data_IF_189364986313
#
_entry.id   IF_189364986313
#
_cell.length_a   1.000
_cell.length_b   1.000
_cell.length_c   1.000
_cell.angle_alpha   90.00
_cell.angle_beta   90.00
_cell.angle_gamma   90.00
#
_symmetry.space_group_name_H-M   'P 1'
#
loop_
_entity.id
_entity.type
_entity.pdbx_description
1 polymer ?
#
# COMPACT_ATOMS: atom_id res chain seq x y z
N UNK A 1 5.84 -11.89 -4.60
CA UNK A 1 5.72 -11.95 -6.26
C UNK A 1 6.61 -10.72 -6.65
N UNK A 2 5.84 -9.29 -6.75
CA UNK A 2 6.88 -8.35 -7.25
C UNK A 2 8.16 -8.03 -6.68
N UNK A 3 8.67 -8.56 -5.52
CA UNK A 3 9.41 -8.24 -4.66
C UNK A 3 10.82 -9.06 -5.25
N UNK A 4 10.71 -10.28 -5.93
CA UNK A 4 11.11 -11.04 -6.85
C UNK A 4 11.54 -10.81 -8.21
N UNK A 5 10.54 -9.49 -8.59
CA UNK A 5 10.94 -9.33 -10.07
C UNK A 5 11.88 -8.24 -9.97
N UNK A 6 12.20 -7.39 -8.77
CA UNK A 6 12.94 -6.37 -8.27
C UNK A 6 14.08 -6.92 -7.88
N UNK A 7 14.28 -7.97 -7.33
CA UNK A 7 15.43 -8.55 -7.17
C UNK A 7 15.98 -9.39 -8.42
N UNK A 8 15.59 -9.51 -9.64
CA UNK A 8 16.32 -10.13 -10.47
C UNK A 8 16.91 -8.99 -11.57
N UNK A 9 16.57 -7.80 -11.27
CA UNK A 9 16.92 -6.97 -12.01
C UNK A 9 18.21 -5.82 -11.60
N UNK A 10 18.29 -5.31 -9.79
CA UNK A 10 18.87 -5.18 -9.48
C UNK A 10 20.11 -6.05 -8.48
N UNK A 11 21.47 -5.79 -8.91
CA UNK A 11 22.64 -6.33 -8.58
C UNK A 11 22.59 -6.74 -7.20
N UNK A 12 22.28 -8.39 -7.49
CA UNK A 12 22.33 -9.36 -5.74
C UNK A 12 23.92 -9.01 -5.50
N UNK A 13 24.76 -8.30 -5.48
CA UNK A 13 26.03 -8.39 -5.15
C UNK A 13 26.03 -7.85 -3.15
N UNK A 14 27.21 -8.96 -3.02
CA UNK A 14 27.69 -8.58 -1.87
C UNK A 14 28.30 -6.89 -1.54
N UNK A 15 28.13 -6.95 0.07
CA UNK A 15 28.45 -5.42 -0.17
C UNK A 15 30.00 -5.43 0.14
N UNK A 16 30.23 -6.12 0.70
CA UNK A 16 32.52 -6.86 0.83
C UNK A 16 32.75 -6.30 -0.53
N UNK A 17 32.20 -6.40 -1.99
CA UNK A 17 32.19 -5.84 -3.66
C UNK A 17 32.94 -4.25 -3.28
N UNK A 18 32.55 -3.63 -2.65
CA UNK A 18 32.32 -1.89 -2.43
C UNK A 18 33.83 -1.61 -1.87
N UNK A 19 34.35 -1.32 -2.37
CA UNK A 19 35.82 -0.04 -1.90
C UNK A 19 35.53 0.01 -0.58
N UNK A 20 36.39 -0.38 0.47
CA UNK A 20 36.38 0.24 1.88
C UNK A 20 35.33 -0.78 3.00
N UNK A 21 34.68 -1.80 2.39
CA UNK A 21 33.69 -2.03 3.64
C UNK A 21 34.31 -3.40 3.54
N UNK A 22 34.61 -3.67 5.24
CA UNK A 22 35.63 -4.88 5.72
C UNK A 22 34.22 -5.29 6.56
N UNK A 23 34.37 -6.63 7.39
CA UNK A 23 33.62 -7.09 8.40
C UNK A 23 33.31 -6.12 8.83
N UNK A 24 33.48 -5.25 9.77
CA UNK A 24 33.00 -4.40 10.57
C UNK A 24 32.52 -3.43 10.17
N UNK A 25 32.46 -2.76 9.02
CA UNK A 25 31.50 -2.14 8.11
C UNK A 25 29.84 -2.79 8.06
N UNK A 26 30.01 -4.36 7.34
CA UNK A 26 29.21 -4.75 6.60
C UNK A 26 28.32 -5.35 7.66
N UNK A 27 29.21 -5.38 9.32
CA UNK A 27 27.73 -6.03 10.08
C UNK A 27 27.50 -4.53 10.82
N UNK A 28 27.90 -3.37 10.96
CA UNK A 28 27.16 -2.16 10.83
C UNK A 28 25.89 -2.21 10.19
N UNK A 29 26.06 -2.08 8.56
CA UNK A 29 25.04 -1.95 7.76
C UNK A 29 23.83 -2.90 7.65
N UNK A 30 24.19 -4.33 8.20
CA UNK A 30 23.03 -4.97 8.47
C UNK A 30 22.49 -4.97 9.52
N UNK A 31 22.68 -3.58 10.87
CA UNK A 31 21.74 -3.22 11.71
C UNK A 31 20.65 -2.35 10.94
N UNK A 32 20.90 -1.99 9.96
CA UNK A 32 19.97 -1.35 9.28
C UNK A 32 19.65 -1.85 8.27
N UNK A 33 19.46 -3.34 8.25
CA UNK A 33 18.62 -4.26 7.36
C UNK A 33 19.37 -3.88 5.50
N UNK A 34 20.21 -3.52 5.57
CA UNK A 34 21.52 -3.41 4.17
C UNK A 34 22.25 -4.51 4.40
N UNK A 35 21.96 -5.35 3.12
CA UNK A 35 22.39 -6.98 3.31
C UNK A 35 23.11 -6.74 2.00
N UNK A 36 22.79 -6.02 0.78
CA UNK A 36 23.43 -6.18 -0.83
C UNK A 36 23.73 -4.92 -1.04
N UNK A 37 23.96 -5.10 -2.25
CA UNK A 37 23.95 -3.52 -3.05
C UNK A 37 22.28 -3.42 -3.59
N UNK A 38 21.55 -3.80 -3.87
CA UNK A 38 20.46 -3.49 -4.03
C UNK A 38 19.30 -2.86 -2.43
N UNK A 39 19.72 -3.19 -1.16
CA UNK A 39 19.27 -2.59 -0.50
C UNK A 39 20.04 -1.44 -0.10
N UNK A 40 21.39 -1.53 -0.21
CA UNK A 40 22.00 -0.61 -0.03
C UNK A 40 21.32 0.80 -0.53
N UNK A 41 21.15 0.90 -2.09
CA UNK A 41 20.25 2.01 -2.89
C UNK A 41 19.21 2.14 -2.99
N UNK A 42 18.22 1.14 -2.66
CA UNK A 42 17.27 1.75 -1.96
C UNK A 42 17.02 2.00 -1.09
N UNK A 43 18.00 2.39 0.29
CA UNK A 43 18.21 3.01 1.84
C UNK A 43 18.00 3.99 1.34
N UNK A 44 16.93 4.67 0.93
CA UNK A 44 17.08 6.53 0.56
C UNK A 44 17.05 7.39 2.04
N UNK A 45 17.62 8.14 2.09
CA UNK A 45 17.61 9.46 3.27
C UNK A 45 16.70 9.35 3.47
N UNK A 46 16.13 10.10 4.87
CA UNK A 46 15.07 10.68 5.17
C UNK A 46 15.05 12.05 5.18
N UNK A 47 16.12 12.52 4.84
CA UNK A 47 15.64 13.97 5.02
C UNK A 47 17.17 14.60 4.44
N UNK A 48 17.57 15.70 4.00
CA UNK A 48 18.29 16.41 3.15
C UNK A 48 18.91 17.52 3.86
N UNK A 49 20.10 18.05 4.04
CA UNK A 49 20.32 19.15 4.87
C UNK A 49 21.07 19.94 3.78
N UNK A 50 20.45 21.11 3.76
CA UNK A 50 21.44 22.31 2.57
C UNK A 50 22.30 23.03 3.13
N UNK A 51 23.79 22.39 2.73
CA UNK A 51 25.38 22.85 3.05
C UNK A 51 26.01 23.71 1.98
N UNK A 52 25.19 24.14 1.27
CA UNK A 52 25.63 25.21 0.23
C UNK A 52 26.25 26.15 1.14
N UNK A 53 25.39 26.71 2.36
CA UNK A 53 26.21 28.07 2.71
C UNK A 53 26.52 27.43 4.42
N UNK A 54 27.70 27.60 4.93
CA UNK A 54 28.45 27.25 5.84
C UNK A 54 28.29 29.18 6.32
N UNK A 55 27.67 29.26 7.46
CA UNK A 55 27.62 30.69 8.15
C UNK A 55 28.91 30.62 9.27
N UNK A 56 29.61 31.61 9.67
CA UNK A 56 30.14 31.89 10.71
C UNK A 56 29.55 32.35 11.92
N UNK A 57 30.24 31.94 12.77
CA UNK A 57 29.88 32.29 14.51
C UNK A 57 28.94 33.59 14.39
N UNK A 58 29.38 34.16 14.30
CA UNK A 58 29.55 36.01 14.42
C UNK A 58 28.49 36.54 13.46
N UNK A 59 28.12 36.05 12.35
CA UNK A 59 27.35 36.43 11.46
C UNK A 59 25.47 35.51 11.54
N UNK A 60 25.48 35.02 12.73
CA UNK A 60 24.30 34.30 12.65
C UNK A 60 23.27 35.33 13.69
N UNK A 61 21.92 35.03 13.24
CA UNK A 61 20.86 35.81 13.80
C UNK A 61 19.86 34.65 14.38
N UNK A 62 19.39 35.35 15.41
CA UNK A 62 17.99 34.29 16.50
C UNK A 62 16.86 33.99 14.87
N UNK A 63 16.95 33.08 15.38
CA UNK A 63 15.81 32.53 13.45
C UNK A 63 16.76 32.02 12.59
N UNK A 64 18.02 32.10 12.62
CA UNK A 64 18.44 31.83 11.19
C UNK A 64 18.95 30.17 11.32
N UNK A 65 18.50 28.85 10.35
CA UNK A 65 18.74 27.83 10.38
C UNK A 65 19.99 27.44 9.25
N UNK A 66 20.92 26.87 9.93
CA UNK A 66 22.14 26.74 8.56
C UNK A 66 23.23 25.93 9.37
N UNK A 67 24.85 25.54 8.55
CA UNK A 67 25.41 24.73 9.21
C UNK A 67 26.56 25.51 9.74
N UNK A 68 27.68 25.47 10.44
CA UNK A 68 28.49 26.39 11.14
C UNK A 68 29.73 25.01 11.67
N UNK A 69 30.67 25.89 11.20
CA UNK A 69 32.07 24.71 11.92
C UNK A 69 32.86 25.61 12.94
N UNK A 70 32.75 24.74 13.93
CA UNK A 70 33.27 25.34 14.71
C UNK A 70 34.75 24.36 15.80
N UNK A 71 35.81 24.96 16.57
CA UNK A 71 36.90 23.91 17.40
C UNK A 71 36.07 24.08 18.52
N UNK A 72 36.07 23.02 19.62
CA UNK A 72 35.13 22.98 20.64
C UNK A 72 36.40 23.42 21.84
N UNK A 73 35.51 24.52 22.59
CA UNK A 73 36.29 24.90 23.67
C UNK A 73 36.20 25.00 24.87
N UNK A 74 34.76 24.14 25.51
CA UNK A 74 34.17 23.58 26.15
C UNK A 74 33.37 22.80 26.42
N UNK A 75 33.55 21.60 27.02
CA UNK A 75 32.26 20.98 27.50
C UNK A 75 32.16 20.49 28.63
N UNK A 76 30.56 21.14 28.74
CA UNK A 76 30.20 20.79 30.24
C UNK A 76 28.62 20.28 30.64
N UNK A 77 28.86 19.41 30.73
CA UNK A 77 27.07 18.56 31.58
C UNK A 77 26.59 19.37 32.88
N UNK A 78 25.37 19.51 32.93
CA UNK A 78 24.44 19.90 33.97
C UNK A 78 23.15 18.99 34.33
N UNK A 79 23.13 18.86 35.43
CA UNK A 79 22.09 17.86 36.01
C UNK A 79 20.92 18.85 37.31
N UNK A 80 20.05 19.54 36.13
CA UNK A 80 19.55 20.29 37.17
C UNK A 80 18.15 19.75 37.80
N UNK A 81 18.26 18.92 37.34
CA UNK A 81 16.75 17.99 38.00
C UNK A 81 16.98 16.42 37.43
N UNK A 82 16.32 15.50 38.63
CA UNK A 82 16.39 14.03 38.36
C UNK A 82 15.93 14.06 36.95
N UNK A 83 16.23 13.00 36.35
CA UNK A 83 16.07 12.74 34.92
C UNK A 83 16.38 13.86 33.79
N UNK A 84 17.25 14.99 33.89
CA UNK A 84 17.19 16.04 33.09
C UNK A 84 18.83 15.81 32.91
N UNK A 85 19.67 16.21 31.99
CA UNK A 85 20.90 16.17 31.79
C UNK A 85 20.90 16.72 30.62
N UNK A 86 21.60 17.94 31.38
CA UNK A 86 21.57 19.17 29.82
C UNK A 86 23.70 18.75 29.43
N UNK A 87 23.95 18.69 28.41
CA UNK A 87 25.48 18.52 28.25
C UNK A 87 25.38 20.08 26.99
N UNK A 88 26.44 20.72 27.71
CA UNK A 88 26.63 22.10 26.92
C UNK A 88 28.26 21.65 26.54
N UNK A 89 27.75 21.82 24.71
CA UNK A 89 29.27 21.92 24.10
C UNK A 89 29.60 23.34 23.37
N UNK A 90 30.38 23.99 23.47
CA UNK A 90 30.81 25.66 23.03
C UNK A 90 31.71 25.42 22.22
N UNK A 91 31.55 25.86 20.97
CA UNK A 91 32.46 25.76 19.70
C UNK A 91 32.44 27.27 19.26
N UNK A 92 34.15 27.33 18.64
CA UNK A 92 34.27 28.67 18.18
C UNK A 92 35.18 28.58 16.89
N UNK A 93 34.40 29.53 16.14
CA UNK A 93 35.19 30.04 14.72
C UNK A 93 36.30 30.93 14.97
N UNK A 94 36.76 32.22 15.73
CA UNK A 94 37.17 33.26 15.66
C UNK A 94 36.29 34.31 15.55
N UNK A 95 35.49 34.25 15.23
CA UNK A 95 34.25 35.56 14.84
C UNK A 95 33.14 35.33 15.98
N UNK A 96 33.30 34.16 16.72
CA UNK A 96 32.51 34.21 18.22
C UNK A 96 32.44 32.70 19.04
N UNK A 97 31.56 32.59 20.06
CA UNK A 97 31.23 31.50 20.63
C UNK A 97 29.78 31.52 20.38
N UNK A 98 29.77 29.49 20.27
CA UNK A 98 28.06 29.01 20.00
C UNK A 98 27.80 28.31 21.01
N UNK A 99 26.76 28.56 21.49
CA UNK A 99 26.69 27.27 22.53
C UNK A 99 25.72 26.22 22.24
N UNK A 100 26.27 25.11 22.23
CA UNK A 100 25.44 23.84 21.49
C UNK A 100 24.61 23.28 23.36
N UNK A 101 23.43 23.01 22.78
CA UNK A 101 23.05 22.07 24.13
C UNK A 101 21.99 20.81 23.61
N UNK A 102 22.48 19.95 24.51
CA UNK A 102 21.77 18.38 24.51
C UNK A 102 21.08 18.16 25.00
N UNK A 103 19.93 17.90 25.12
CA UNK A 103 19.14 17.34 26.09
C UNK A 103 19.15 15.65 26.02
N UNK A 104 19.28 15.70 27.94
CA UNK A 104 18.88 14.41 28.08
C UNK A 104 20.57 13.00 26.86
N UNK A 105 21.54 13.88 26.79
CA UNK A 105 22.51 13.50 26.09
C UNK A 105 23.74 13.30 26.87
N UNK A 106 23.94 13.30 27.65
CA UNK A 106 24.88 13.47 28.36
C UNK A 106 26.17 12.16 28.38
N UNK A 107 25.20 11.22 27.97
CA UNK A 107 26.40 9.99 27.39
C UNK A 107 27.46 10.25 26.17
N UNK A 108 27.11 10.95 25.77
CA UNK A 108 28.13 11.59 24.46
C UNK A 108 29.28 12.74 25.45
N UNK A 109 29.25 13.01 26.17
CA UNK A 109 30.48 13.75 27.01
C UNK A 109 31.43 13.33 26.22
N UNK A 110 31.61 12.04 26.24
CA UNK A 110 33.16 11.85 26.36
C UNK A 110 33.42 11.77 24.58
N UNK A 111 32.05 12.16 23.50
CA UNK A 111 32.48 12.06 22.19
C UNK A 111 32.89 13.50 21.96
N UNK A 112 32.87 14.78 22.55
CA UNK A 112 33.46 15.96 22.21
C UNK A 112 34.47 16.06 22.85
N UNK A 113 35.79 16.40 22.23
CA UNK A 113 37.10 16.96 23.01
C UNK A 113 37.29 18.48 22.87
N UNK A 114 37.90 18.75 23.56
CA UNK A 114 38.59 20.02 23.66
C UNK A 114 39.49 19.91 22.25
N UNK A 115 39.26 21.17 21.46
CA UNK A 115 40.16 21.27 19.92
C UNK A 115 39.91 20.37 19.01
N UNK A 116 38.79 19.41 19.11
CA UNK A 116 37.78 19.10 17.74
C UNK A 116 37.16 19.70 17.03
N UNK A 117 37.64 19.54 15.64
CA UNK A 117 36.65 20.73 14.92
C UNK A 117 35.07 20.16 14.35
N UNK A 118 33.96 20.76 14.99
CA UNK A 118 32.74 20.13 14.86
C UNK A 118 31.77 20.54 13.71
N UNK A 119 31.33 20.39 12.95
CA UNK A 119 30.15 20.88 11.92
C UNK A 119 29.07 20.52 12.52
N UNK A 120 28.08 21.64 13.00
CA UNK A 120 26.60 21.73 13.46
C UNK A 120 25.90 22.16 12.72
N UNK A 121 24.43 22.05 12.42
CA UNK A 121 23.55 22.33 11.68
C UNK A 121 22.19 22.27 12.57
N UNK A 122 21.58 23.63 12.75
CA UNK A 122 20.03 23.45 13.52
C UNK A 122 19.96 25.03 13.38
N UNK A 123 19.01 25.33 14.23
CA UNK A 123 18.27 26.56 13.92
C UNK A 123 19.07 27.26 15.56
N UNK A 124 19.39 28.58 15.20
CA UNK A 124 20.12 29.41 16.07
C UNK A 124 19.20 30.42 16.69
N UNK A 125 19.57 30.51 18.20
CA UNK A 125 18.17 31.08 18.69
C UNK A 125 19.43 31.71 20.01
N UNK A 126 19.02 33.20 20.33
CA UNK A 126 19.65 34.03 21.28
C UNK A 126 18.65 33.40 22.61
N UNK A 127 19.31 33.05 23.35
CA UNK A 127 19.01 32.85 24.87
C UNK A 127 19.71 32.92 25.66
N UNK A 128 19.55 33.26 27.40
CA UNK A 128 20.48 33.31 28.08
C UNK A 128 21.70 34.26 28.24
N UNK A 129 21.59 35.50 27.48
CA UNK A 129 22.69 36.33 26.86
C UNK A 129 23.61 34.95 26.11
N UNK A 130 23.47 34.32 25.24
CA UNK A 130 24.58 34.06 24.34
C UNK A 130 23.48 33.48 23.00
N UNK A 131 24.22 33.08 21.74
CA UNK A 131 24.00 32.27 21.13
C UNK A 131 23.68 30.65 21.47
N UNK A 132 22.87 30.53 20.59
CA UNK A 132 23.08 28.70 20.83
C UNK A 132 21.96 27.96 19.77
N UNK A 133 22.38 26.83 20.19
CA UNK A 133 21.76 25.65 18.98
C UNK A 133 20.80 24.92 20.11
N UNK A 134 19.58 24.57 19.85
CA UNK A 134 19.03 23.42 20.64
C UNK A 134 19.09 22.07 19.77
N UNK A 135 19.58 20.71 20.34
CA UNK A 135 19.86 19.74 19.61
C UNK A 135 20.59 19.39 18.44
N UNK A 136 20.80 20.45 17.84
CA UNK A 136 21.44 20.63 16.30
C UNK A 136 22.46 19.38 16.07
N UNK A 137 22.22 18.73 14.43
CA UNK A 137 22.46 17.59 14.38
C UNK A 137 24.33 18.16 14.57
N UNK A 138 25.31 16.92 14.33
CA UNK A 138 26.39 17.68 14.78
C UNK A 138 27.56 16.35 14.32
N UNK A 139 28.57 16.49 13.52
CA UNK A 139 29.64 15.73 12.58
C UNK A 139 30.49 16.04 13.27
N UNK A 140 31.32 14.72 13.82
CA UNK A 140 32.98 15.04 13.93
C UNK A 140 34.10 15.27 12.68
N UNK A 141 34.34 16.29 12.50
CA UNK A 141 35.01 16.54 11.18
C UNK A 141 36.48 15.98 11.45
N UNK A 142 37.05 15.63 12.42
CA UNK A 142 38.51 15.31 12.53
C UNK A 142 39.61 16.24 12.49
N UNK A 143 41.03 16.01 12.50
CA UNK A 143 41.87 16.77 12.72
C UNK A 143 41.76 17.34 11.22
N UNK A 144 41.54 18.74 10.62
CA UNK A 144 41.63 19.07 9.32
C UNK A 144 40.69 18.90 8.32
N UNK A 145 39.77 17.81 8.56
CA UNK A 145 38.52 17.57 8.24
C UNK A 145 37.62 18.41 7.45
N UNK A 146 36.88 18.52 6.65
CA UNK A 146 35.99 19.61 6.20
C UNK A 146 34.57 18.77 5.97
N UNK A 147 33.42 19.70 6.14
CA UNK A 147 32.01 19.11 6.23
C UNK A 147 31.65 18.62 4.88
N UNK A 148 30.66 18.12 4.57
CA UNK A 148 30.10 17.27 3.14
C UNK A 148 29.92 19.00 3.05
N UNK A 149 29.72 19.18 1.44
CA UNK A 149 28.99 20.41 0.95
C UNK A 149 27.78 20.07 0.28
N UNK A 150 27.22 21.11 -0.51
CA UNK A 150 25.90 20.94 -1.04
C UNK A 150 24.61 20.15 -0.13
N UNK A 151 23.97 19.63 -1.13
CA UNK A 151 22.49 18.86 -0.41
C UNK A 151 23.40 18.12 0.49
N UNK A 152 23.16 17.35 1.04
CA UNK A 152 23.53 16.37 2.30
C UNK A 152 22.84 15.51 2.75
N UNK A 153 22.73 14.25 2.14
CA UNK A 153 21.89 13.56 2.76
C UNK A 153 21.76 12.74 4.29
N UNK A 154 20.98 12.58 4.23
CA UNK A 154 20.80 12.11 6.46
C UNK A 154 19.96 11.05 6.34
N UNK A 155 20.71 9.86 6.45
CA UNK A 155 20.30 8.61 6.58
C UNK A 155 19.27 8.51 7.96
N UNK A 156 18.53 7.25 8.04
CA UNK A 156 18.15 6.69 9.72
C UNK A 156 18.86 5.65 9.82
N UNK A 157 19.04 5.88 11.24
CA UNK A 157 20.52 4.94 11.69
C UNK A 157 19.94 4.70 12.88
N UNK A 158 20.80 3.16 13.33
CA UNK A 158 21.08 2.45 14.05
C UNK A 158 22.07 2.66 15.43
N UNK A 159 22.21 1.93 16.19
CA UNK A 159 23.29 2.18 17.63
C UNK A 159 24.21 1.28 16.51
N UNK A 160 25.59 3.23 17.01
CA UNK A 160 27.17 2.18 16.85
C UNK A 160 27.12 2.49 14.98
N UNK A 161 25.93 3.27 14.43
CA UNK A 161 26.06 3.23 12.92
C UNK A 161 25.90 4.93 12.81
N UNK A 162 27.19 5.50 11.58
CA UNK A 162 27.75 6.80 11.56
C UNK A 162 26.80 7.00 10.46
N UNK A 163 26.31 8.38 10.09
CA UNK A 163 26.12 8.70 9.04
C UNK A 163 27.37 8.74 7.88
N UNK A 164 28.49 8.94 8.43
CA UNK A 164 30.02 9.01 7.68
C UNK A 164 29.85 7.66 6.69
N UNK A 165 29.57 6.55 7.81
CA UNK A 165 29.32 4.62 7.16
C UNK A 165 28.90 5.26 6.14
N UNK A 166 27.32 5.14 6.38
CA UNK A 166 26.23 4.89 5.55
C UNK A 166 26.56 5.63 3.84
N UNK A 167 26.82 7.07 3.94
CA UNK A 167 27.47 8.44 3.10
C UNK A 167 28.19 7.63 2.26
N UNK A 168 29.22 7.39 2.88
CA UNK A 168 31.00 7.02 2.38
C UNK A 168 30.50 5.80 1.26
N UNK A 169 29.84 4.66 2.17
CA UNK A 169 29.23 3.37 1.21
C UNK A 169 28.58 3.42 0.03
N UNK A 170 27.49 4.60 -0.01
CA UNK A 170 27.00 4.70 -0.94
C UNK A 170 27.82 5.42 -2.13
N UNK A 171 28.86 6.76 -1.73
CA UNK A 171 29.28 7.06 -2.38
C UNK A 171 30.16 6.38 -3.34
N UNK A 172 31.15 5.46 -2.44
CA UNK A 172 32.01 4.94 -3.17
C UNK A 172 31.45 3.54 -4.15
N UNK A 173 30.49 3.32 -4.03
CA UNK A 173 29.49 2.08 -5.03
C UNK A 173 29.44 3.14 -6.42
N UNK A 174 28.82 4.69 -5.91
CA UNK A 174 28.57 5.49 -7.24
C UNK A 174 29.75 5.88 -8.08
N UNK A 175 30.78 5.90 -6.98
CA UNK A 175 32.49 5.76 -7.89
C UNK A 175 33.10 4.92 -8.85
N UNK A 176 32.49 3.84 -8.28
CA UNK A 176 33.49 2.36 -9.14
C UNK A 176 31.86 2.07 -10.07
N UNK A 177 30.66 2.48 -10.04
CA UNK A 177 29.91 2.40 -11.12
C UNK A 177 29.71 3.07 -11.87
N UNK A 178 28.85 3.16 -13.32
CA UNK A 178 28.53 4.24 -13.81
C UNK A 178 27.22 3.83 -14.31
N UNK A 179 26.42 2.61 -14.81
CA UNK A 179 25.17 2.44 -15.24
C UNK A 179 24.70 1.54 -14.13
N UNK A 180 23.26 1.20 -14.20
CA UNK A 180 22.07 0.61 -13.65
C UNK A 180 21.35 0.15 -15.07
N UNK A 181 21.01 -1.11 -14.75
CA UNK A 181 20.33 -1.83 -15.77
C UNK A 181 18.88 -0.84 -15.89
N UNK A 182 18.11 -0.26 -17.28
CA UNK A 182 17.15 0.40 -17.08
C UNK A 182 15.82 -0.46 -16.95
N UNK A 183 14.80 -0.39 -16.07
CA UNK A 183 13.36 -1.13 -15.99
C UNK A 183 12.16 -0.60 -17.14
N UNK A 184 12.52 0.45 -17.49
CA UNK A 184 11.60 1.15 -18.13
C UNK A 184 11.95 0.94 -19.97
N UNK A 185 10.83 0.69 -20.48
CA UNK A 185 11.22 0.61 -22.14
C UNK A 185 11.45 2.38 -22.43
N UNK A 186 12.69 1.93 -23.33
CA UNK A 186 12.92 3.62 -24.06
C UNK A 186 11.98 4.30 -24.54
N UNK A 187 10.97 4.03 -25.16
CA UNK A 187 9.73 4.79 -25.85
C UNK A 187 9.30 5.62 -24.49
N UNK A 188 8.88 4.94 -22.96
CA UNK A 188 8.75 5.38 -22.06
C UNK A 188 9.33 6.30 -21.24
N UNK A 189 10.35 6.33 -21.49
CA UNK A 189 11.90 7.13 -21.12
C UNK A 189 11.80 8.35 -21.81
N UNK A 190 11.89 7.97 -23.25
CA UNK A 190 12.20 9.74 -23.97
C UNK A 190 10.60 10.05 -23.94
N UNK A 191 9.65 9.94 -23.80
CA UNK A 191 7.94 10.85 -23.60
C UNK A 191 8.09 11.20 -21.93
N UNK A 192 8.53 10.67 -21.84
CA UNK A 192 8.72 11.25 -20.13
C UNK A 192 10.36 12.33 -19.72
N UNK A 193 10.68 12.31 -20.80
CA UNK A 193 12.23 12.85 -20.74
C UNK A 193 12.89 12.23 -19.55
N UNK A 194 12.91 11.12 -18.94
CA UNK A 194 13.71 9.97 -17.75
C UNK A 194 15.07 10.32 -17.90
N UNK A 195 15.94 10.42 -16.55
CA UNK A 195 17.56 10.32 -16.47
C UNK A 195 17.61 9.05 -16.96
N UNK A 196 18.93 8.73 -16.80
CA UNK A 196 19.18 7.41 -16.75
C UNK A 196 18.99 6.94 -15.13
N UNK A 197 18.59 5.72 -14.98
CA UNK A 197 18.14 4.76 -13.76
C UNK A 197 19.58 5.33 -12.57
N UNK A 198 20.87 5.24 -13.57
CA UNK A 198 22.10 5.40 -12.36
C UNK A 198 21.96 7.04 -11.77
N UNK A 199 21.45 8.14 -12.84
CA UNK A 199 21.45 9.38 -12.26
C UNK A 199 19.98 9.78 -11.23
N UNK A 200 19.08 8.46 -11.49
CA UNK A 200 18.10 8.91 -10.48
C UNK A 200 18.34 8.65 -9.26
N UNK A 201 19.34 6.94 -9.18
CA UNK A 201 19.63 6.44 -7.55
C UNK A 201 20.38 7.31 -7.29
N UNK A 202 21.12 7.87 -7.70
CA UNK A 202 22.18 9.17 -7.16
C UNK A 202 21.58 10.68 -6.95
N UNK A 203 20.63 10.81 -8.17
CA UNK A 203 20.00 12.47 -7.23
C UNK A 203 19.26 12.19 -6.08
N UNK A 204 18.51 10.66 -6.07
CA UNK A 204 18.18 10.13 -4.84
C UNK A 204 18.99 10.18 -3.29
N UNK A 205 19.98 9.86 -3.71
CA UNK A 205 21.14 9.48 -2.77
C UNK A 205 22.03 11.14 -2.48
N UNK A 206 22.28 12.08 -3.46
CA UNK A 206 23.62 13.48 -3.98
C UNK A 206 22.62 14.10 -4.72
N UNK A 207 21.52 14.79 -4.04
CA UNK A 207 21.19 15.48 -5.37
C UNK A 207 21.73 17.44 -5.06
N UNK A 208 22.23 16.99 -6.82
CA UNK A 208 23.03 18.95 -6.99
C UNK A 208 22.09 20.17 -7.05
N UNK A 209 20.28 19.41 -7.05
CA UNK A 209 19.03 20.94 -6.75
C UNK A 209 17.96 19.84 -6.12
N UNK A 210 17.30 20.40 -5.87
CA UNK A 210 15.99 19.74 -5.09
C UNK A 210 15.37 19.65 -6.43
N UNK A 211 15.20 20.62 -7.71
CA UNK A 211 14.48 19.77 -9.01
C UNK A 211 14.64 19.05 -9.32
N UNK A 212 16.10 18.17 -9.33
CA UNK A 212 16.58 17.09 -9.77
C UNK A 212 16.36 15.62 -8.34
N UNK A 213 16.65 16.30 -7.31
CA UNK A 213 15.39 15.25 -6.58
C UNK A 213 14.40 15.32 -6.61
N UNK A 214 13.57 15.95 -6.99
CA UNK A 214 11.62 15.65 -7.50
C UNK A 214 11.35 14.97 -8.77
N UNK A 215 12.31 15.57 -9.03
CA UNK A 215 12.58 14.50 -11.29
C UNK A 215 12.74 12.99 -10.77
N UNK A 216 13.83 12.78 -10.06
CA UNK A 216 14.44 11.58 -9.73
C UNK A 216 13.32 11.24 -9.03
N UNK A 217 12.99 11.55 -7.97
CA UNK A 217 11.92 10.82 -6.69
C UNK A 217 10.36 10.45 -7.48
N UNK A 218 9.90 11.04 -8.86
CA UNK A 218 9.19 11.22 -9.35
C UNK A 218 9.35 9.65 -10.94
N UNK A 219 10.42 10.04 -10.84
CA UNK A 219 11.09 9.03 -11.99
C UNK A 219 10.76 7.55 -11.38
N UNK A 220 11.51 7.18 -9.92
CA UNK A 220 11.45 5.76 -9.43
C UNK A 220 10.43 5.22 -8.88
N UNK A 221 9.26 6.13 -8.50
CA UNK A 221 8.16 6.28 -7.93
C UNK A 221 6.99 5.75 -9.24
N UNK A 222 7.60 6.12 -10.34
CA UNK A 222 6.67 5.47 -11.51
C UNK A 222 7.40 3.61 -12.27
N UNK A 223 8.64 4.11 -12.06
CA UNK A 223 9.35 2.61 -12.23
C UNK A 223 8.75 1.79 -11.31
N UNK A 224 8.52 1.83 -10.10
CA UNK A 224 7.53 0.75 -8.80
C UNK A 224 6.24 0.29 -9.52
N UNK A 225 5.43 1.58 -9.78
CA UNK A 225 4.28 1.67 -10.34
C UNK A 225 4.27 0.39 -11.39
N UNK A 226 4.98 1.07 -12.48
CA UNK A 226 5.22 0.32 -13.80
C UNK A 226 5.24 -1.37 -13.40
N UNK A 227 6.00 -1.32 -12.86
CA UNK A 227 6.72 -2.89 -12.58
C UNK A 227 5.41 -3.80 -11.73
N UNK A 228 4.55 -3.20 -10.98
CA UNK A 228 3.99 -4.03 -10.56
C UNK A 228 2.58 -3.85 -10.86
N UNK A 229 2.20 -2.84 -12.36
CA UNK A 229 1.16 -2.70 -13.22
C UNK A 229 1.45 -3.69 -13.98
N UNK A 230 2.66 -3.67 -15.00
CA UNK A 230 3.35 -4.95 -15.96
C UNK A 230 3.04 -5.94 -15.05
N UNK A 231 3.43 -6.46 -13.87
CA UNK A 231 3.44 -7.95 -13.50
C UNK A 231 1.81 -8.20 -13.19
N UNK A 232 0.96 -7.14 -12.98
CA UNK A 232 -0.62 -7.89 -12.95
C UNK A 232 -1.34 -7.76 -14.37
N UNK A 233 -0.54 -7.45 -15.00
CA UNK A 233 -0.99 -7.33 -17.09
C UNK A 233 -0.89 -8.74 -17.06
N UNK A 234 0.38 -9.27 -16.50
CA UNK A 234 1.12 -10.38 -17.07
C UNK A 234 0.38 -11.72 -16.62
N UNK A 235 -0.30 -11.58 -15.08
CA UNK A 235 -0.61 -12.68 -14.37
C UNK A 235 -2.84 -12.34 -15.20
N UNK A 236 -2.98 -11.15 -15.36
CA UNK A 236 -4.16 -10.98 -16.03
C UNK A 236 -4.45 -11.98 -17.27
N UNK A 237 -3.35 -11.38 -18.20
CA UNK A 237 -3.13 -12.38 -19.37
C UNK A 237 -2.99 -14.05 -19.48
N UNK A 238 -2.29 -14.69 -18.25
CA UNK A 238 -2.38 -15.49 -17.95
C UNK A 238 -3.45 -16.52 -17.11
N UNK A 239 -4.73 -15.81 -16.78
CA UNK A 239 -6.10 -15.89 -16.24
C UNK A 239 -6.58 -16.23 -17.61
N UNK A 240 -6.99 -15.16 -18.26
CA UNK A 240 -7.72 -14.93 -19.73
C UNK A 240 -6.99 -15.53 -20.84
N UNK A 241 -6.38 -16.43 -20.43
CA UNK A 241 -6.04 -18.04 -21.61
C UNK A 241 -7.20 -19.09 -20.99
N UNK A 242 -7.81 -19.17 -19.88
CA UNK A 242 -8.61 -20.09 -19.67
C UNK A 242 -9.82 -19.92 -19.88
N UNK A 243 -10.91 -20.77 -20.79
CA UNK A 243 -12.19 -20.50 -21.09
C UNK A 243 -12.96 -20.58 -19.98
N UNK A 244 -13.98 -19.78 -20.01
CA UNK A 244 -15.00 -19.76 -19.02
C UNK A 244 -16.31 -20.21 -20.05
N UNK A 245 -17.38 -20.24 -18.61
CA UNK A 245 -18.72 -20.51 -19.32
C UNK A 245 -19.41 -19.16 -20.37
N UNK A 246 -19.38 -19.49 -21.77
CA UNK A 246 -20.27 -18.45 -22.53
C UNK A 246 -21.71 -19.06 -22.29
N UNK A 247 -22.15 -17.72 -21.22
CA UNK A 247 -23.88 -17.49 -21.48
C UNK A 247 -24.67 -16.98 -22.62
N UNK A 248 -25.89 -17.48 -23.00
CA UNK A 248 -26.69 -16.37 -24.10
C UNK A 248 -27.43 -14.97 -23.53
N UNK A 249 -27.90 -14.83 -24.14
CA UNK A 249 -28.45 -13.29 -24.14
C UNK A 249 -29.43 -13.78 -22.82
N UNK A 250 -30.21 -12.65 -22.17
CA UNK A 250 -30.88 -12.47 -20.89
C UNK A 250 -32.08 -13.15 -21.43
N UNK A 251 -32.63 -14.11 -20.48
CA UNK A 251 -33.83 -15.07 -20.95
C UNK A 251 -35.31 -14.37 -19.89
N UNK A 252 -36.05 -15.21 -20.22
CA UNK A 252 -37.56 -15.37 -19.27
C UNK A 252 -37.29 -15.06 -17.67
N UNK A 253 -36.76 -15.71 -17.46
CA UNK A 253 -36.48 -15.70 -15.53
C UNK A 253 -35.88 -14.13 -15.16
N UNK A 254 -35.26 -14.05 -15.91
CA UNK A 254 -34.46 -12.22 -15.90
C UNK A 254 -35.39 -11.23 -15.61
N UNK A 255 -36.28 -11.49 -16.88
CA UNK A 255 -37.37 -10.27 -17.25
C UNK A 255 -38.40 -10.46 -16.22
N UNK A 256 -39.12 -11.80 -15.99
CA UNK A 256 -39.94 -11.59 -14.97
C UNK A 256 -39.65 -11.70 -13.94
N UNK A 257 -38.58 -11.71 -12.82
CA UNK A 257 -37.91 -11.44 -11.88
C UNK A 257 -37.87 -9.35 -11.85
N UNK A 258 -37.52 -8.93 -13.25
CA UNK A 258 -37.66 -7.51 -12.83
C UNK A 258 -38.82 -6.85 -12.89
N UNK A 259 -39.65 -7.37 -13.92
CA UNK A 259 -41.03 -7.15 -13.69
C UNK A 259 -41.94 -6.92 -12.49
N UNK A 260 -41.31 -8.53 -11.58
CA UNK A 260 -42.54 -8.47 -9.77
C UNK A 260 -41.36 -7.85 -9.16
N UNK A 261 -40.24 -7.30 -9.54
CA UNK A 261 -39.29 -6.15 -8.58
C UNK A 261 -40.80 -4.59 -7.77
N UNK A 262 -40.46 -4.97 -6.55
CA UNK A 262 -41.27 -3.29 -6.12
C UNK A 262 -41.09 -2.44 -6.42
N UNK A 263 -40.00 -2.10 -6.94
CA UNK A 263 -39.23 -1.51 -7.34
C UNK A 263 -38.37 -0.82 -8.94
N UNK A 264 -38.32 -0.10 -9.71
CA UNK A 264 -37.29 0.53 -10.50
C UNK A 264 -36.14 0.33 -10.46
N UNK A 265 -35.08 -0.28 -11.07
CA UNK A 265 -33.78 -0.45 -11.31
C UNK A 265 -33.00 1.22 -11.43
N UNK A 266 -32.21 1.48 -10.65
CA UNK A 266 -31.34 2.66 -11.15
C UNK A 266 -31.04 2.74 -12.70
N UNK A 267 -30.05 3.77 -12.60
CA UNK A 267 -29.18 4.06 -13.85
C UNK A 267 -28.22 2.96 -13.84
N UNK A 268 -27.56 3.52 -12.37
CA UNK A 268 -26.11 2.92 -12.20
C UNK A 268 -26.22 1.18 -12.25
N UNK A 269 -27.74 0.64 -11.63
CA UNK A 269 -27.80 -0.63 -11.38
C UNK A 269 -27.93 -1.38 -12.82
N UNK A 270 -28.59 -0.48 -13.47
CA UNK A 270 -29.11 -1.26 -15.41
C UNK A 270 -27.43 -0.79 -15.73
N UNK A 271 -26.66 -0.34 -15.68
CA UNK A 271 -25.23 0.32 -16.38
C UNK A 271 -24.33 -0.95 -15.77
N UNK A 272 -24.26 -1.71 -14.43
CA UNK A 272 -23.43 -2.54 -13.74
C UNK A 272 -24.43 -3.90 -14.15
N UNK A 273 -25.45 -3.77 -14.55
CA UNK A 273 -26.43 -5.21 -15.58
C UNK A 273 -25.76 -5.43 -16.56
N UNK A 274 -25.40 -4.45 -17.03
CA UNK A 274 -25.24 -4.66 -18.89
C UNK A 274 -23.10 -5.06 -18.84
N UNK A 275 -22.52 -4.05 -17.92
CA UNK A 275 -21.39 -4.84 -17.93
C UNK A 275 -21.14 -5.80 -17.39
N UNK A 276 -21.97 -6.75 -16.76
CA UNK A 276 -21.62 -8.15 -16.29
C UNK A 276 -22.49 -8.64 -17.21
N UNK A 277 -23.30 -8.31 -18.07
CA UNK A 277 -23.77 -9.33 -19.02
C UNK A 277 -23.01 -9.64 -20.60
N UNK A 278 -21.96 -8.37 -20.86
CA UNK A 278 -21.19 -8.68 -21.77
C UNK A 278 -19.88 -9.19 -21.72
N UNK A 279 -19.85 -9.21 -20.15
CA UNK A 279 -18.42 -10.28 -19.61
C UNK A 279 -18.92 -11.50 -19.74
N UNK A 280 -20.24 -11.57 -18.96
CA UNK A 280 -20.85 -13.35 -18.95
C UNK A 280 -20.85 -13.76 -20.57
N UNK A 281 -21.91 -13.10 -21.68
CA UNK A 281 -21.73 -13.69 -22.91
C UNK A 281 -20.25 -13.78 -23.36
N UNK A 282 -19.29 -13.04 -22.63
CA UNK A 282 -18.11 -13.58 -23.44
C UNK A 282 -17.20 -15.08 -23.68
N UNK A 283 -16.46 -15.65 -24.06
CA UNK A 283 -15.56 -16.90 -23.79
C UNK A 283 -14.72 -16.47 -22.59
N UNK A 284 -14.30 -15.62 -21.82
CA UNK A 284 -13.68 -15.35 -21.26
C UNK A 284 -14.29 -15.41 -19.48
N UNK A 285 -13.70 -16.10 -18.71
CA UNK A 285 -14.20 -15.68 -17.33
C UNK A 285 -14.45 -14.26 -16.64
N UNK A 286 -15.44 -14.31 -16.69
CA UNK A 286 -15.67 -12.41 -15.79
C UNK A 286 -15.26 -12.72 -14.72
N UNK A 287 -14.09 -11.37 -14.43
CA UNK A 287 -13.47 -10.86 -13.06
C UNK A 287 -13.75 -9.71 -12.49
N UNK A 288 -15.14 -9.42 -12.02
CA UNK A 288 -15.69 -8.08 -11.48
C UNK A 288 -15.66 -7.89 -10.38
N UNK A 289 -15.22 -6.35 -10.10
CA UNK A 289 -15.99 -6.02 -8.54
C UNK A 289 -17.22 -5.05 -8.36
N UNK A 290 -18.14 -5.42 -8.09
CA UNK A 290 -19.78 -4.17 -7.93
C UNK A 290 -19.00 -3.85 -6.57
N UNK A 291 -19.11 -2.49 -6.78
CA UNK A 291 -18.77 -1.59 -5.76
C UNK A 291 -20.02 -0.98 -5.77
N UNK A 292 -20.56 -0.36 -4.16
CA UNK A 292 -21.75 0.81 -4.14
C UNK A 292 -21.71 0.67 -2.74
N UNK A 293 -22.10 1.90 -1.80
CA UNK A 293 -22.87 2.14 -0.88
C UNK A 293 -23.78 0.92 -0.15
N UNK A 294 -23.67 0.99 1.22
CA UNK A 294 -24.84 0.27 1.96
C UNK A 294 -26.32 0.88 1.47
N UNK A 295 -26.72 -0.35 1.06
CA UNK A 295 -28.70 -0.37 0.59
C UNK A 295 -28.62 0.47 -1.05
N UNK A 296 -27.37 0.01 -1.64
CA UNK A 296 -27.17 1.06 -3.15
C UNK A 296 -27.86 -0.10 -4.23
N UNK A 297 -28.19 -1.17 -3.55
CA UNK A 297 -29.01 -2.91 -4.23
C UNK A 297 -28.07 -3.33 -4.95
N UNK A 298 -26.82 -3.91 -4.53
CA UNK A 298 -25.83 -4.64 -5.15
C UNK A 298 -26.19 -5.81 -5.01
N UNK A 299 -27.33 -6.29 -4.13
CA UNK A 299 -27.35 -7.88 -4.06
C UNK A 299 -28.62 -8.13 -5.00
N UNK A 300 -29.17 -6.98 -5.84
CA UNK A 300 -30.47 -7.19 -6.53
C UNK A 300 -29.74 -7.34 -8.11
N UNK A 301 -28.46 -6.47 -8.16
CA UNK A 301 -27.57 -6.72 -9.69
C UNK A 301 -27.00 -8.12 -9.26
N UNK A 302 -26.35 -8.61 -7.92
CA UNK A 302 -26.41 -10.22 -8.05
C UNK A 302 -27.20 -11.24 -8.58
N UNK A 303 -28.57 -10.66 -7.77
CA UNK A 303 -29.38 -11.80 -7.80
C UNK A 303 -29.62 -12.09 -9.78
N UNK A 304 -29.64 -10.92 -9.79
CA UNK A 304 -30.25 -10.41 -11.91
C UNK A 304 -29.55 -11.44 -12.28
N UNK A 305 -27.84 -11.25 -11.93
CA UNK A 305 -26.59 -11.56 -12.91
C UNK A 305 -26.89 -13.55 -12.43
N UNK A 306 -27.21 -14.03 -11.07
CA UNK A 306 -27.30 -15.54 -10.72
C UNK A 306 -28.40 -16.14 -11.91
N UNK A 307 -29.72 -15.17 -12.14
CA UNK A 307 -30.87 -15.60 -12.75
C UNK A 307 -30.52 -15.98 -14.37
N UNK A 308 -29.53 -15.08 -14.59
CA UNK A 308 -28.83 -15.38 -16.05
C UNK A 308 -27.89 -16.56 -15.95
N UNK A 309 -27.35 -16.84 -15.08
CA UNK A 309 -26.60 -18.02 -15.40
C UNK A 309 -27.34 -19.11 -14.92
N UNK A 310 -28.69 -19.52 -13.95
CA UNK A 310 -29.14 -20.69 -13.98
C UNK A 310 -29.97 -20.77 -15.61
N UNK A 311 -30.40 -19.39 -16.60
CA UNK A 311 -31.05 -19.54 -17.32
C UNK A 311 -30.74 -20.24 -18.71
N UNK A 312 -29.02 -20.17 -18.45
CA UNK A 312 -28.33 -20.70 -19.51
C UNK A 312 -27.83 -22.18 -18.78
N UNK A 313 -28.24 -22.88 -17.87
CA UNK A 313 -28.12 -24.26 -17.37
C UNK A 313 -26.94 -24.38 -16.41
N UNK A 314 -26.57 -23.07 -16.10
CA UNK A 314 -25.43 -23.18 -14.88
C UNK A 314 -26.24 -23.23 -13.32
N UNK A 315 -25.50 -23.50 -12.21
CA UNK A 315 -25.70 -23.27 -11.05
C UNK A 315 -24.89 -21.54 -10.87
N UNK A 316 -24.96 -20.99 -9.27
CA UNK A 316 -24.89 -20.34 -8.92
C UNK A 316 -24.53 -19.97 -7.43
N UNK A 317 -23.58 -19.81 -6.97
CA UNK A 317 -23.38 -19.79 -5.54
C UNK A 317 -22.96 -18.14 -5.35
N UNK A 318 -23.35 -17.87 -3.35
CA UNK A 318 -22.93 -16.57 -3.09
C UNK A 318 -22.36 -17.32 -1.82
N UNK A 319 -20.94 -16.67 -2.02
CA UNK A 319 -20.46 -16.64 -0.47
C UNK A 319 -20.53 -15.46 0.52
N UNK A 320 -20.61 -15.24 1.25
CA UNK A 320 -20.94 -14.33 2.43
C UNK A 320 -20.34 -14.23 3.97
N UNK A 321 -19.27 -13.56 4.42
CA UNK A 321 -18.35 -13.26 5.45
C UNK A 321 -18.97 -14.66 6.82
N UNK A 322 -20.59 -14.08 6.78
CA UNK A 322 -20.71 -14.33 8.28
C UNK A 322 -22.34 -15.12 8.19
N UNK A 323 -22.48 -15.96 8.83
CA UNK A 323 -24.11 -16.90 8.47
C UNK A 323 -24.97 -15.92 8.77
N UNK A 324 -25.05 -15.06 9.47
CA UNK A 324 -26.15 -13.69 9.43
C UNK A 324 -26.36 -13.31 8.25
N UNK A 325 -25.23 -12.79 7.68
CA UNK A 325 -25.26 -12.24 6.35
C UNK A 325 -25.60 -13.44 5.12
N UNK A 326 -24.95 -14.47 5.54
CA UNK A 326 -25.56 -15.84 4.68
C UNK A 326 -27.20 -15.90 4.47
N UNK A 327 -28.14 -15.37 5.62
CA UNK A 327 -29.38 -16.10 6.09
C UNK A 327 -30.08 -14.81 5.47
N UNK A 328 -29.16 -13.56 5.86
CA UNK A 328 -30.06 -12.40 5.25
C UNK A 328 -30.29 -12.35 3.30
N UNK A 329 -28.60 -12.98 3.21
CA UNK A 329 -29.72 -13.33 1.67
C UNK A 329 -30.11 -13.94 1.03
N UNK A 330 -30.16 -15.30 1.62
CA UNK A 330 -31.01 -16.35 1.50
C UNK A 330 -32.60 -15.36 1.64
N UNK A 331 -32.80 -14.76 2.56
CA UNK A 331 -34.50 -14.77 2.40
C UNK A 331 -34.73 -13.51 1.76
N UNK A 332 -33.53 -12.52 1.31
CA UNK A 332 -34.59 -11.77 0.39
C UNK A 332 -33.73 -12.13 -0.80
N UNK A 333 -33.60 -13.21 -1.42
CA UNK A 333 -32.83 -13.80 -2.71
C UNK A 333 -34.64 -14.63 -3.12
N UNK A 334 -34.60 -15.18 -2.02
CA UNK A 334 -36.08 -16.36 -1.64
C UNK A 334 -36.93 -15.66 -2.03
N UNK A 335 -37.21 -14.26 -1.36
CA UNK A 335 -38.24 -13.40 -1.51
C UNK A 335 -38.63 -13.33 -2.66
N UNK A 336 -37.56 -12.90 -3.61
CA UNK A 336 -37.58 -11.64 -5.32
C UNK A 336 -37.87 -12.89 -6.20
N UNK A 337 -37.59 -14.59 -5.66
CA UNK A 337 -37.42 -15.61 -6.71
C UNK A 337 -38.63 -16.45 -6.39
N UNK A 338 -39.18 -16.00 -5.78
CA UNK A 338 -40.54 -16.74 -5.31
C UNK A 338 -41.25 -18.15 -5.95
N UNK A 339 -41.30 -17.22 -7.33
CA UNK A 339 -42.40 -17.40 -8.44
C UNK A 339 -41.49 -17.62 -9.73
N UNK A 340 -40.01 -18.10 -9.38
CA UNK A 340 -39.28 -18.38 -10.61
C UNK A 340 -39.27 -20.03 -10.72
N UNK A 341 -39.95 -20.28 -9.94
CA UNK A 341 -39.66 -22.43 -10.34
C UNK A 341 -37.93 -22.56 -9.61
N UNK A 342 -37.15 -21.97 -9.11
CA UNK A 342 -35.85 -22.21 -8.97
C UNK A 342 -35.66 -22.90 -7.63
N UNK A 343 -35.08 -23.35 -7.22
CA UNK A 343 -34.40 -24.11 -6.28
C UNK A 343 -33.26 -23.45 -5.74
N UNK A 344 -33.57 -22.56 -4.39
CA UNK A 344 -31.96 -21.96 -3.71
C UNK A 344 -32.16 -22.89 -2.23
N UNK A 345 -30.66 -22.98 -1.85
CA UNK A 345 -30.71 -23.80 -0.34
C UNK A 345 -29.54 -22.85 0.37
N UNK A 346 -29.58 -22.74 1.77
CA UNK A 346 -28.76 -21.90 2.60
C UNK A 346 -28.09 -23.06 3.04
N UNK A 347 -26.64 -23.04 3.26
CA UNK A 347 -25.22 -24.12 3.68
C UNK A 347 -24.21 -23.17 4.79
N UNK A 348 -24.44 -23.57 5.99
CA UNK A 348 -23.78 -22.97 7.03
C UNK A 348 -22.86 -23.83 7.69
N UNK A 349 -21.62 -23.16 9.14
CA UNK A 349 -21.17 -24.27 9.50
C UNK A 349 -22.50 -24.63 10.61
N UNK A 350 -23.61 -24.49 10.60
CA UNK A 350 -24.58 -24.65 11.67
C UNK A 350 -25.60 -25.86 11.05
N UNK A 351 -25.76 -25.65 10.18
CA UNK A 351 -26.39 -26.79 9.38
C UNK A 351 -26.35 -28.36 9.44
N UNK A 352 -27.18 -28.86 9.83
CA UNK A 352 -26.90 -30.27 10.19
C UNK A 352 -26.54 -31.57 8.84
N UNK A 353 -25.78 -32.41 9.92
CA UNK A 353 -25.09 -33.05 8.65
C UNK A 353 -26.30 -33.90 7.66
N UNK A 354 -27.23 -34.17 8.04
CA UNK A 354 -28.32 -34.56 7.09
C UNK A 354 -28.80 -33.58 6.23
N UNK A 355 -28.89 -32.39 6.12
CA UNK A 355 -29.19 -31.18 5.57
C UNK A 355 -28.32 -31.06 4.56
N UNK A 356 -26.60 -30.80 5.11
CA UNK A 356 -25.39 -31.18 4.59
C UNK A 356 -25.30 -32.30 2.94
N UNK A 357 -25.77 -33.45 3.49
CA UNK A 357 -25.83 -34.46 2.42
C UNK A 357 -26.66 -34.04 1.26
N UNK A 358 -28.04 -34.05 2.10
CA UNK A 358 -29.28 -33.34 0.72
C UNK A 358 -28.72 -32.55 0.20
N UNK A 359 -27.96 -31.41 0.75
CA UNK A 359 -27.42 -30.33 -0.06
C UNK A 359 -26.17 -30.69 -1.05
N UNK A 360 -25.48 -31.83 -0.89
CA UNK A 360 -24.82 -32.37 -1.31
C UNK A 360 -25.15 -32.53 -2.62
N UNK A 361 -25.57 -33.57 -2.34
CA UNK A 361 -26.49 -34.41 -3.85
C UNK A 361 -27.30 -33.83 -4.51
N UNK A 362 -27.95 -32.65 -3.90
CA UNK A 362 -28.81 -31.60 -5.07
C UNK A 362 -27.92 -30.57 -5.79
N UNK A 363 -26.36 -30.37 -5.14
CA UNK A 363 -25.57 -29.29 -6.00
C UNK A 363 -24.88 -30.52 -7.01
N UNK A 364 -24.17 -31.89 -6.39
CA UNK A 364 -24.10 -32.43 -7.52
C UNK A 364 -24.57 -33.06 -8.72
N UNK A 365 -25.96 -33.21 -8.25
CA UNK A 365 -27.39 -33.75 -9.57
C UNK A 365 -27.69 -32.54 -10.35
N UNK A 366 -27.64 -31.42 -9.86
CA UNK A 366 -28.25 -29.99 -10.55
C UNK A 366 -29.59 -29.60 -10.24
N UNK A 367 -30.40 -30.32 -9.06
CA UNK A 367 -31.47 -29.75 -8.77
C UNK A 367 -31.70 -28.54 -7.48
N UNK A 368 -29.89 -28.19 -7.22
CA UNK A 368 -29.97 -27.10 -6.40
C UNK A 368 -29.52 -25.94 -7.70
N UNK A 369 -30.37 -24.49 -7.84
CA UNK A 369 -29.84 -23.96 -8.75
C UNK A 369 -28.85 -22.76 -8.32
N UNK A 370 -28.94 -22.63 -7.13
CA UNK A 370 -28.57 -21.45 -6.51
C UNK A 370 -28.57 -21.78 -4.82
N UNK A 371 -26.77 -21.90 -4.88
CA UNK A 371 -26.70 -21.93 -3.09
C UNK A 371 -25.85 -21.01 -2.30
N UNK A 372 -26.16 -20.17 -1.36
CA UNK A 372 -26.24 -19.15 -0.27
C UNK A 372 -25.30 -19.94 0.42
N UNK A 373 -24.61 -19.18 1.33
CA UNK A 373 -23.31 -19.85 2.01
C UNK A 373 -21.73 -18.88 2.49
N UNK A 374 -20.95 -19.71 3.59
CA UNK A 374 -20.31 -19.29 4.17
C UNK A 374 -18.87 -20.03 3.50
N UNK A 375 -18.23 -19.79 4.42
CA UNK A 375 -16.94 -20.71 4.14
C UNK A 375 -17.09 -22.76 3.86
N UNK A 376 -18.32 -22.88 4.56
CA UNK A 376 -18.65 -24.32 4.31
C UNK A 376 -19.10 -24.60 2.40
N UNK A 377 -19.03 -23.56 1.55
CA UNK A 377 -18.99 -24.07 0.15
C UNK A 377 -17.96 -24.39 -0.04
N UNK A 378 -16.52 -24.31 0.00
CA UNK A 378 -14.95 -24.45 -0.20
C UNK A 378 -15.20 -25.71 0.10
N UNK A 379 -15.46 -26.31 1.16
CA UNK A 379 -15.28 -27.65 1.88
C UNK A 379 -14.97 -29.04 0.67
N UNK A 380 -14.15 -29.71 0.78
CA UNK A 380 -14.26 -30.71 0.07
C UNK A 380 -15.53 -31.99 -0.32
N UNK A 381 -16.08 -32.21 0.53
CA UNK A 381 -17.49 -32.67 0.40
C UNK A 381 -18.48 -31.48 -1.11
N UNK A 382 -18.28 -30.09 -1.01
CA UNK A 382 -19.34 -29.65 -1.71
C UNK A 382 -18.87 -29.73 -3.89
N UNK A 383 -19.67 -30.55 -3.99
CA UNK A 383 -19.35 -30.39 -5.70
C UNK A 383 -20.91 -29.98 -6.28
N UNK A 384 -20.43 -29.40 -7.57
CA UNK A 384 -21.10 -28.63 -8.41
C UNK A 384 -20.90 -29.77 -9.40
N UNK A 385 -22.82 -29.30 -9.89
CA UNK A 385 -22.95 -30.44 -11.23
C UNK A 385 -22.49 -29.27 -12.64
N UNK A 386 -22.82 -28.19 -12.36
CA UNK A 386 -22.06 -26.85 -13.51
C UNK A 386 -21.85 -25.80 -12.91
N UNK A 387 -21.13 -25.46 -12.20
CA UNK A 387 -21.13 -23.71 -11.44
C UNK A 387 -20.62 -23.07 -12.34
N UNK A 388 -21.59 -22.06 -12.74
CA UNK A 388 -21.54 -20.83 -14.31
C UNK A 388 -20.84 -19.80 -13.27
N UNK A 389 -21.32 -19.05 -12.13
CA UNK A 389 -21.48 -17.73 -11.59
C UNK A 389 -20.55 -18.16 -10.04
N UNK A 390 -20.11 -17.32 -9.65
CA UNK A 390 -19.52 -17.44 -8.26
C UNK A 390 -19.98 -15.68 -7.96
N UNK A 391 -20.21 -15.86 -6.61
CA UNK A 391 -20.19 -14.38 -5.90
C UNK A 391 -19.86 -14.04 -4.61
N UNK A 392 -18.93 -12.97 -4.14
CA UNK A 392 -18.20 -13.05 -2.95
C UNK A 392 -18.65 -11.81 -2.74
N UNK A 393 -19.19 -12.09 -1.24
CA UNK A 393 -19.68 -10.71 -0.66
C UNK A 393 -18.78 -10.21 0.27
N UNK A 394 -18.46 -8.73 0.24
CA UNK A 394 -17.47 -8.10 1.21
C UNK A 394 -16.11 -8.94 1.18
N UNK A 395 -15.25 -8.84 0.42
CA UNK A 395 -13.94 -9.81 0.16
C UNK A 395 -12.96 -9.63 1.22
N UNK A 396 -12.61 -8.41 1.90
CA UNK A 396 -11.92 -8.17 2.54
C UNK A 396 -11.96 -8.51 3.86
N UNK A 397 -12.68 -9.73 4.30
CA UNK A 397 -13.14 -11.03 5.18
C UNK A 397 -12.43 -12.53 4.90
N UNK A 398 -12.05 -12.22 3.32
CA UNK A 398 -11.81 -13.32 2.78
C UNK A 398 -10.43 -13.49 2.30
N UNK A 399 -9.36 -14.46 2.28
CA UNK A 399 -8.47 -14.79 2.27
C UNK A 399 -8.25 -15.31 0.55
N UNK A 400 -6.97 -14.73 -0.34
CA UNK A 400 -6.71 -14.61 -1.62
C UNK A 400 -6.96 -16.51 -1.87
N UNK A 401 -6.44 -17.48 -0.98
CA UNK A 401 -6.66 -19.13 -1.28
C UNK A 401 -8.01 -19.19 -1.04
N UNK A 402 -8.85 -18.97 -0.56
CA UNK A 402 -10.59 -19.14 -0.54
C UNK A 402 -11.45 -18.90 -1.78
N UNK A 403 -10.71 -18.19 -2.23
CA UNK A 403 -11.71 -17.59 -3.21
C UNK A 403 -10.96 -18.50 -4.81
N UNK A 404 -9.35 -18.88 -4.64
CA UNK A 404 -8.76 -19.97 -5.55
C UNK A 404 -9.76 -21.31 -5.64
N UNK A 405 -9.87 -21.72 -4.30
CA UNK A 405 -10.86 -22.82 -3.81
C UNK A 405 -11.92 -22.73 -4.42
N UNK A 406 -12.88 -21.63 -4.64
CA UNK A 406 -13.84 -21.72 -4.73
C UNK A 406 -14.15 -21.94 -6.23
N UNK A 407 -13.62 -20.91 -6.93
CA UNK A 407 -12.67 -21.02 -8.32
C UNK A 407 -12.65 -22.72 -8.91
N UNK A 408 -12.27 -23.25 -8.42
CA UNK A 408 -11.65 -24.21 -8.24
C UNK A 408 -12.92 -25.57 -8.56
N UNK A 409 -13.92 -25.27 -7.95
CA UNK A 409 -15.38 -26.54 -7.88
C UNK A 409 -15.93 -26.30 -9.00
N UNK A 410 -15.61 -24.86 -10.19
CA UNK A 410 -15.80 -25.34 -11.10
C UNK A 410 -15.04 -25.07 -12.43
N UNK A 411 -15.65 -25.54 -13.84
CA UNK A 411 -14.69 -25.05 -14.86
C UNK A 411 -14.10 -23.54 -15.41
N UNK A 412 -13.58 -22.60 -14.50
CA UNK A 412 -13.20 -21.40 -14.72
C UNK A 412 -15.01 -20.27 -14.24
N UNK A 413 -15.54 -20.28 -13.31
CA UNK A 413 -16.83 -19.73 -13.26
C UNK A 413 -16.53 -18.15 -13.41
N UNK A 414 -17.44 -17.86 -13.74
CA UNK A 414 -17.22 -16.01 -13.77
C UNK A 414 -17.36 -16.03 -12.11
N UNK A 415 -16.71 -14.88 -11.88
CA UNK A 415 -16.45 -14.15 -10.59
C UNK A 415 -17.24 -12.89 -10.22
N UNK A 416 -18.25 -12.50 -9.39
CA UNK A 416 -18.17 -10.86 -9.22
C UNK A 416 -18.10 -10.64 -7.20
N UNK A 417 -17.30 -9.51 -7.01
CA UNK A 417 -17.11 -9.75 -6.15
C UNK A 417 -18.09 -8.30 -6.02
N UNK A 418 -18.60 -8.73 -4.21
CA UNK A 418 -19.14 -6.98 -4.24
C UNK A 418 -18.51 -6.49 -2.84
N UNK A 419 -18.47 -4.92 -2.81
CA UNK A 419 -18.02 -4.56 -1.68
C UNK A 419 -18.76 -3.06 -1.11
N UNK A 420 -19.26 -2.49 0.22
CA UNK A 420 -19.21 -1.42 0.22
C UNK A 420 -18.64 -0.24 0.84
N UNK A 421 -16.88 -0.84 1.12
CA UNK A 421 -16.21 0.21 1.06
C UNK A 421 -15.87 0.94 -0.20
N UNK A 422 -16.07 2.37 -0.30
CA UNK A 422 -15.43 2.96 -1.23
C UNK A 422 -13.86 2.75 -1.27
N UNK A 423 -13.50 2.14 -2.39
CA UNK A 423 -12.13 1.49 -2.52
C UNK A 423 -11.60 3.03 -3.47
N UNK A 424 -10.63 3.95 -3.49
CA UNK A 424 -10.27 5.22 -4.01
C UNK A 424 -10.16 4.17 -5.64
N UNK A 425 -10.79 4.32 -7.12
CA UNK A 425 -10.45 4.11 -8.17
C UNK A 425 -9.19 4.02 -8.19
N UNK A 426 -8.02 4.64 -8.17
CA UNK A 426 -6.36 4.07 -7.88
C UNK A 426 -5.97 2.91 -7.26
N UNK A 427 -6.53 3.08 -5.94
CA UNK A 427 -6.18 1.90 -5.03
C UNK A 427 -6.96 0.27 -5.68
N UNK A 428 -7.85 0.48 -6.25
CA UNK A 428 -8.82 -0.49 -7.24
C UNK A 428 -7.84 -1.07 -8.23
N UNK A 429 -7.28 -0.26 -8.73
CA UNK A 429 -6.09 -0.75 -9.86
C UNK A 429 -4.99 -1.17 -9.51
N UNK A 430 -4.21 -0.55 -8.17
CA UNK A 430 -3.18 -1.27 -7.53
C UNK A 430 -3.39 -2.50 -6.63
N UNK A 431 -4.74 -2.74 -6.05
CA UNK A 431 -4.98 -3.80 -5.30
C UNK A 431 -5.68 -5.21 -5.52
N UNK A 432 -6.48 -5.01 -6.74
CA UNK A 432 -7.58 -5.32 -7.41
C UNK A 432 -7.04 -5.38 -9.09
N UNK A 433 -6.16 -5.09 -9.50
CA UNK A 433 -5.82 -4.90 -10.90
C UNK A 433 -5.99 -5.88 -12.05
N UNK A 434 -6.58 -6.75 -11.38
CA UNK A 434 -7.33 -7.96 -12.41
C UNK A 434 -8.91 -8.04 -12.31
N UNK A 435 -9.62 -7.48 -11.86
CA UNK A 435 -11.17 -6.79 -11.98
C UNK A 435 -11.65 -6.19 -12.82
N UNK A 436 -12.38 -5.95 -13.76
CA UNK A 436 -13.00 -5.10 -13.95
C UNK A 436 -13.81 -4.84 -12.98
N UNK A 437 -14.41 -3.02 -12.83
CA UNK A 437 -14.78 -2.64 -12.14
C UNK A 437 -16.25 -1.68 -12.34
N UNK A 438 -17.43 -2.09 -12.00
CA UNK A 438 -18.85 -1.12 -12.22
C UNK A 438 -19.54 -0.69 -10.43
N UNK A 439 -19.35 0.54 -10.92
CA UNK A 439 -19.82 1.62 -9.26
C UNK A 439 -21.29 1.34 -9.29
N UNK A 440 -22.09 1.99 -8.43
CA UNK A 440 -23.46 2.29 -7.94
C UNK A 440 -23.52 3.31 -6.82
N UNK A 441 -23.20 4.16 -7.44
CA UNK A 441 -23.53 5.59 -6.80
C UNK A 441 -25.01 6.06 -6.80
N UNK A 442 -25.85 5.72 -7.13
CA UNK A 442 -27.15 5.98 -7.21
C UNK A 442 -27.74 5.56 -6.42
N UNK A 443 -28.74 5.67 -5.23
CA UNK A 443 -29.27 4.88 -4.28
C UNK A 443 -31.12 5.02 -4.75
N UNK A 444 -31.74 3.78 -4.11
CA UNK A 444 -33.22 3.40 -4.98
C UNK A 444 -33.56 4.41 -4.40
N UNK A 445 -34.91 4.97 -5.11
CA UNK A 445 -36.19 5.81 -4.45
C UNK A 445 -36.60 4.91 -3.31
N UNK A 446 -36.96 6.19 -2.63
CA UNK A 446 -37.70 5.94 -1.15
C UNK A 446 -36.64 6.45 -0.24
N UNK A 447 -35.16 6.13 -0.42
CA UNK A 447 -33.70 6.27 0.85
C UNK A 447 -33.99 7.39 1.39
N UNK A 448 -33.90 7.87 2.71
CA UNK A 448 -33.78 8.81 3.05
C UNK A 448 -32.78 9.21 3.20
N UNK A 449 -31.84 10.28 3.04
CA UNK A 449 -30.81 10.96 3.42
C UNK A 449 -30.36 10.63 5.25
N UNK A 450 -29.03 10.34 5.63
CA UNK A 450 -28.74 10.21 6.78
C UNK A 450 -28.16 11.53 7.23
N UNK A 451 -28.89 11.75 8.17
CA UNK A 451 -28.81 13.13 8.73
C UNK A 451 -27.24 12.94 9.76
N UNK A 452 -26.44 13.39 9.37
CA UNK A 452 -25.24 13.02 10.94
C UNK A 452 -24.88 14.68 11.39
N UNK A 453 -25.44 14.52 12.71
CA UNK A 453 -25.09 15.81 13.45
C UNK A 453 -24.06 15.40 14.81
N UNK A 454 -23.08 16.36 15.14
CA UNK A 454 -22.18 16.24 15.93
C UNK A 454 -22.34 16.99 17.00
N UNK A 455 -22.25 16.23 18.21
CA UNK A 455 -22.97 16.64 19.23
C UNK A 455 -21.97 16.26 20.62
N UNK A 456 -22.09 17.08 21.57
CA UNK A 456 -20.87 16.96 22.44
C UNK A 456 -21.49 15.55 23.83
N UNK A 457 -20.94 15.88 24.50
CA UNK A 457 -21.17 14.40 25.41
C UNK A 457 -22.23 15.56 26.16
N UNK A 458 -22.61 16.28 26.27
CA UNK A 458 -23.84 16.69 27.24
C UNK A 458 -25.49 15.83 26.72
N UNK A 459 -25.08 16.20 25.08
CA UNK A 459 -26.73 15.09 24.27
C UNK A 459 -26.43 13.84 24.64
N UNK A 460 -25.66 12.66 25.40
CA UNK A 460 -25.94 11.71 25.60
C UNK A 460 -27.25 10.97 26.52
N UNK A 461 -27.73 11.36 27.35
CA UNK A 461 -28.56 11.39 27.98
C UNK A 461 -30.09 11.74 27.01
N UNK A 462 -29.70 12.15 26.16
CA UNK A 462 -31.19 12.19 24.71
C UNK A 462 -30.92 11.36 23.82
N UNK A 463 -29.92 10.94 24.02
CA UNK A 463 -29.50 9.73 22.47
C UNK A 463 -30.21 8.32 23.08
N UNK A 464 -30.41 8.01 24.46
CA UNK A 464 -31.23 7.08 24.44
C UNK A 464 -32.49 6.96 25.03
#
# INVERSE_FOLDING_TARGET
>A
CVYRIFKGVLMDERLTTIKGIGPGREKQLHKLGITNVTSLLTYFPRTYEDRRTIYRIGDLKSGMTGGIVGTVIAVQEKRPRPRLSILEVVIADGTGPLKIVLFNQGYKKNFYKKGQRIYAYGKAEFQYGSMQMNTPQMENLGDGGEPDRGIVPIYALADGVSQFVVRSTVRNWFAANHELPEILPVEVRDDHHYMSRYDAFKMMHFPDSSELYEKARYQLAYEELFVMQAGLALLRNKEQCHRGPKMGPNGELMAQCIENLPFSLTGDQQRALEDIRIDMEDERPMQRLLQGDVGSGKTVVATLSLLKAIENGYQGAIMAPTEILAAQHYEGIQTVCANLGITIELLTGSSTKKEKERIYEGLADGTIHMIIGTHALIQEGVNFHNLGLVIVDEQHRFGVDQRARLQQKGTYPHVLIMTATPIPRTMTLSVYGDLAVSLIKEMPPGRKPVKTYAVDSSYKERLR
#
